data_IF_008689774248
#
_entry.id   IF_008689774248
#
_cell.length_a   1.000
_cell.length_b   1.000
_cell.length_c   1.000
_cell.angle_alpha   90.00
_cell.angle_beta   90.00
_cell.angle_gamma   90.00
#
_symmetry.space_group_name_H-M   'P 1'
#
loop_
_entity.id
_entity.type
_entity.pdbx_description
1 polymer ?
#
# COMPACT_ATOMS: atom_id res chain seq x y z
N UNK A 1 41.97 -24.29 -58.69
CA UNK A 1 39.60 -23.91 -58.04
C UNK A 1 39.95 -24.13 -56.71
N UNK A 2 39.81 -23.01 -56.23
CA UNK A 2 38.94 -23.20 -54.52
C UNK A 2 38.18 -22.17 -54.21
N UNK A 3 37.00 -22.15 -54.39
CA UNK A 3 35.96 -21.16 -53.83
C UNK A 3 35.82 -21.51 -52.41
N UNK A 4 36.42 -20.05 -52.03
CA UNK A 4 35.70 -20.28 -50.20
C UNK A 4 34.58 -19.60 -49.88
N UNK A 5 33.31 -20.57 -49.43
CA UNK A 5 32.36 -19.53 -49.10
C UNK A 5 32.28 -19.36 -47.86
N UNK A 6 32.13 -17.96 -47.58
CA UNK A 6 31.92 -16.63 -46.80
C UNK A 6 30.42 -17.24 -46.55
N UNK A 7 30.04 -17.45 -45.45
CA UNK A 7 28.82 -17.83 -45.03
C UNK A 7 28.55 -16.04 -44.10
N UNK A 8 28.00 -15.04 -44.56
CA UNK A 8 28.19 -13.98 -43.18
C UNK A 8 26.61 -14.01 -42.70
N UNK A 9 26.42 -14.68 -41.81
CA UNK A 9 25.21 -14.70 -40.76
C UNK A 9 25.13 -13.39 -40.16
N UNK A 10 24.42 -12.31 -41.50
CA UNK A 10 23.49 -11.14 -40.81
C UNK A 10 23.01 -11.28 -39.34
N UNK A 11 23.26 -11.24 -38.55
CA UNK A 11 22.36 -10.76 -37.23
C UNK A 11 21.61 -10.19 -37.53
N UNK A 12 20.10 -10.04 -37.79
CA UNK A 12 18.84 -9.10 -37.42
C UNK A 12 18.65 -8.53 -35.84
N UNK A 13 18.91 -7.64 -35.60
CA UNK A 13 18.99 -7.42 -34.07
C UNK A 13 17.48 -6.42 -34.45
N UNK A 14 16.15 -7.99 -34.01
CA UNK A 14 14.95 -7.74 -33.58
C UNK A 14 14.92 -6.74 -32.66
N UNK A 15 14.99 -5.42 -32.76
CA UNK A 15 14.60 -4.55 -30.95
C UNK A 15 12.97 -4.79 -31.18
N UNK A 16 13.44 -5.92 -29.52
CA UNK A 16 11.89 -5.90 -29.34
C UNK A 16 10.66 -4.65 -28.83
N UNK A 17 10.05 -3.81 -29.33
CA UNK A 17 9.59 -3.03 -28.76
C UNK A 17 9.21 -3.54 -27.13
N UNK A 18 9.20 -2.91 -26.11
CA UNK A 18 8.75 -3.01 -24.96
C UNK A 18 7.44 -2.13 -24.81
N UNK A 19 6.64 -2.45 -23.82
CA UNK A 19 5.44 -1.88 -23.70
C UNK A 19 5.90 -1.24 -22.82
N UNK A 20 4.63 -0.36 -22.05
CA UNK A 20 4.97 0.52 -21.06
C UNK A 20 3.90 0.12 -19.96
N UNK A 21 4.43 -0.38 -18.69
CA UNK A 21 3.51 -1.13 -17.82
C UNK A 21 3.79 -0.41 -16.85
N UNK A 22 2.63 -0.01 -16.22
CA UNK A 22 2.40 0.87 -14.78
C UNK A 22 1.61 -0.51 -13.63
N UNK A 23 2.61 0.30 -12.41
CA UNK A 23 2.08 0.01 -11.51
C UNK A 23 0.86 0.90 -10.51
N UNK A 24 -0.02 0.33 -10.30
CA UNK A 24 -0.96 1.15 -9.41
C UNK A 24 -1.05 0.66 -8.27
N UNK A 25 -1.13 1.15 -6.67
CA UNK A 25 -0.72 1.08 -5.30
C UNK A 25 -1.82 1.64 -4.89
N UNK A 26 -2.58 1.51 -3.95
CA UNK A 26 -3.81 2.01 -3.50
C UNK A 26 -3.47 1.74 -1.63
N UNK A 27 -4.04 3.22 -1.20
CA UNK A 27 -4.13 2.84 0.52
C UNK A 27 -5.34 2.36 0.52
N UNK A 28 -5.61 1.94 1.46
CA UNK A 28 -6.96 1.02 2.43
C UNK A 28 -7.59 2.52 2.78
N UNK A 29 -7.73 2.36 4.15
CA UNK A 29 -8.40 2.98 4.99
C UNK A 29 -8.10 4.80 4.51
N UNK A 30 -9.51 4.98 3.92
CA UNK A 30 -10.17 6.68 3.21
C UNK A 30 -9.96 6.47 1.68
N UNK A 31 -9.41 5.58 1.28
CA UNK A 31 -8.84 5.55 -0.25
C UNK A 31 -9.91 4.53 -0.53
N UNK A 32 -9.85 3.22 -0.63
CA UNK A 32 -10.77 2.28 -0.76
C UNK A 32 -11.88 1.88 -0.16
N UNK A 33 -11.60 1.89 1.16
CA UNK A 33 -12.85 1.67 2.38
C UNK A 33 -13.35 2.91 2.85
N UNK A 34 -13.99 3.24 3.67
CA UNK A 34 -14.51 4.22 4.51
C UNK A 34 -14.94 3.34 5.73
N UNK A 35 -14.04 3.90 7.06
CA UNK A 35 -14.58 3.63 8.11
C UNK A 35 -15.69 4.43 9.04
N UNK A 36 -16.58 4.07 9.24
CA UNK A 36 -17.59 4.41 10.13
C UNK A 36 -16.94 5.33 11.29
N UNK A 37 -17.59 6.59 11.41
CA UNK A 37 -16.37 7.34 12.91
C UNK A 37 -16.34 6.78 14.01
N UNK A 38 -16.96 5.35 14.66
CA UNK A 38 -17.00 4.56 15.47
C UNK A 38 -15.48 3.19 15.22
N UNK A 39 -14.90 3.26 13.97
CA UNK A 39 -14.27 2.44 13.67
C UNK A 39 -12.87 2.56 14.28
N UNK A 40 -12.02 3.93 14.13
CA UNK A 40 -11.28 3.71 15.01
C UNK A 40 -10.80 3.35 16.31
N UNK A 41 -12.43 3.00 17.31
CA UNK A 41 -12.30 2.46 18.76
C UNK A 41 -13.17 1.16 18.38
N UNK A 42 -13.84 0.97 17.46
CA UNK A 42 -14.47 -0.20 17.88
C UNK A 42 -14.33 -1.47 16.57
N UNK A 43 -13.87 -1.21 16.17
CA UNK A 43 -13.52 -2.46 14.41
C UNK A 43 -12.55 -3.28 15.06
N UNK A 44 -12.68 -4.15 14.66
CA UNK A 44 -12.01 -5.66 14.75
C UNK A 44 -10.93 -5.45 14.67
N UNK A 45 -9.61 -4.36 13.69
CA UNK A 45 -8.82 -3.58 13.88
C UNK A 45 -8.20 -3.25 14.81
N UNK A 46 -9.02 -2.04 14.81
CA UNK A 46 -9.01 -1.37 16.29
C UNK A 46 -8.37 -2.57 17.67
N UNK A 47 -9.18 -3.23 18.09
CA UNK A 47 -9.63 -4.03 18.76
C UNK A 47 -8.24 -4.70 19.11
N UNK A 48 -7.49 -5.23 17.89
CA UNK A 48 -6.47 -6.23 17.72
C UNK A 48 -5.31 -5.49 18.09
N UNK A 49 -5.29 -3.89 17.76
CA UNK A 49 -4.23 -3.51 18.65
C UNK A 49 -3.77 -3.98 19.98
N UNK A 50 -5.50 -3.49 20.63
CA UNK A 50 -5.18 -3.31 22.17
C UNK A 50 -5.00 -4.71 22.51
N UNK A 51 -5.45 -6.16 22.17
CA UNK A 51 -5.13 -7.45 22.44
C UNK A 51 -3.16 -7.68 22.22
N UNK A 52 -3.18 -6.95 20.84
CA UNK A 52 -1.69 -7.98 20.53
C UNK A 52 -1.01 -7.59 21.79
N UNK A 53 -1.08 -5.63 21.50
CA UNK A 53 -0.05 -4.75 22.65
C UNK A 53 -0.01 -5.72 24.47
N UNK A 54 -1.44 -5.72 24.55
CA UNK A 54 -1.46 -6.12 26.17
C UNK A 54 -1.14 -7.70 26.50
N UNK A 55 -0.80 -8.80 24.89
CA UNK A 55 -1.10 -9.99 25.57
C UNK A 55 0.83 -9.99 25.54
N UNK A 56 1.21 -9.24 24.33
CA UNK A 56 2.75 -9.47 23.95
C UNK A 56 3.62 -8.92 24.92
N UNK A 57 3.31 -7.70 25.31
CA UNK A 57 4.04 -6.73 25.75
C UNK A 57 3.29 -6.42 27.31
N UNK A 58 2.31 -6.61 28.07
CA UNK A 58 1.01 -6.31 28.90
C UNK A 58 1.35 -7.14 29.89
N UNK A 59 1.61 -8.65 29.93
CA UNK A 59 1.27 -9.79 30.43
C UNK A 59 0.24 -10.47 30.48
N UNK A 60 -0.71 -9.79 29.31
CA UNK A 60 -2.29 -10.31 29.33
C UNK A 60 -2.82 -8.77 30.19
N UNK A 61 -1.99 -8.19 30.47
CA UNK A 61 -3.06 -6.73 30.90
C UNK A 61 -3.58 -6.11 29.70
N UNK A 62 -5.09 -5.75 30.38
CA UNK A 62 -6.01 -4.74 29.93
C UNK A 62 -5.14 -3.53 29.16
N UNK A 63 -5.36 -3.54 27.88
CA UNK A 63 -4.73 -2.42 26.80
C UNK A 63 -6.19 -1.08 26.48
N UNK A 64 -5.74 -0.17 26.79
CA UNK A 64 -6.89 1.01 26.17
C UNK A 64 -6.84 0.92 24.58
N UNK A 65 -8.41 1.32 23.85
CA UNK A 65 -8.49 1.46 22.55
C UNK A 65 -7.58 2.49 22.27
N UNK A 66 -6.87 2.30 20.93
CA UNK A 66 -5.67 3.41 20.14
C UNK A 66 -6.61 4.91 20.46
N UNK A 67 -7.53 4.85 19.67
CA UNK A 67 -8.35 6.17 19.73
C UNK A 67 -8.48 6.99 21.22
N UNK A 68 -8.53 5.90 22.29
CA UNK A 68 -8.50 6.64 23.84
C UNK A 68 -7.20 6.81 24.09
N UNK A 69 -6.22 6.50 23.80
CA UNK A 69 -4.71 6.12 24.25
C UNK A 69 -4.15 7.46 23.48
N UNK A 70 -4.39 7.97 22.18
CA UNK A 70 -3.22 8.22 21.17
C UNK A 70 -4.33 9.61 20.09
N UNK A 71 -3.74 10.84 20.43
CA UNK A 71 -4.48 11.83 19.44
C UNK A 71 -4.33 11.15 17.95
N UNK A 72 -5.67 11.57 17.24
CA UNK A 72 -5.70 11.37 16.10
C UNK A 72 -4.61 11.64 14.98
N UNK A 73 -3.58 12.49 15.10
CA UNK A 73 -2.69 12.91 14.44
C UNK A 73 -1.48 11.98 14.54
N UNK A 74 -1.56 10.56 15.67
CA UNK A 74 -0.29 9.97 16.04
C UNK A 74 -0.69 8.36 15.27
N UNK A 75 -2.07 8.20 14.30
CA UNK A 75 -2.32 7.37 14.37
C UNK A 75 -2.79 7.17 13.01
N UNK A 76 -3.53 8.44 12.70
CA UNK A 76 -4.07 8.64 11.45
C UNK A 76 -3.17 8.47 10.10
N UNK A 77 -3.44 7.67 9.14
CA UNK A 77 -2.16 7.84 8.16
C UNK A 77 -1.26 7.34 8.24
N UNK A 78 -0.77 6.52 9.93
CA UNK A 78 0.73 5.98 10.66
C UNK A 78 0.46 4.27 9.96
N UNK A 79 1.65 3.84 10.24
CA UNK A 79 1.76 2.25 10.12
C UNK A 79 1.67 1.86 11.30
N UNK A 80 0.93 0.48 11.64
CA UNK A 80 0.53 -0.50 12.32
C UNK A 80 1.32 -0.62 13.35
N UNK A 81 2.82 -0.95 13.18
CA UNK A 81 4.12 -0.68 13.67
C UNK A 81 4.16 0.58 14.27
N UNK A 82 3.93 1.59 13.77
CA UNK A 82 4.36 3.06 15.07
C UNK A 82 3.19 3.06 16.17
N UNK A 83 1.84 2.67 15.74
CA UNK A 83 0.68 2.90 15.82
C UNK A 83 1.01 2.04 17.22
N UNK A 84 1.27 0.51 17.57
CA UNK A 84 1.47 -0.43 18.42
C UNK A 84 2.78 0.25 19.35
N UNK A 85 3.79 0.58 18.67
CA UNK A 85 5.02 0.99 19.72
C UNK A 85 4.25 2.09 20.23
N UNK A 86 3.75 3.14 19.90
CA UNK A 86 3.30 4.46 20.64
C UNK A 86 2.03 3.70 21.47
N UNK A 87 1.60 3.04 21.36
CA UNK A 87 -0.02 2.58 21.87
C UNK A 87 0.85 1.75 23.44
N UNK A 88 1.89 1.11 23.03
CA UNK A 88 2.84 0.58 24.35
C UNK A 88 3.22 0.90 25.10
N UNK A 89 3.78 2.40 24.37
CA UNK A 89 4.59 3.73 25.46
C UNK A 89 3.62 4.31 25.87
N UNK A 90 2.26 4.56 25.46
CA UNK A 90 1.02 5.48 26.10
C UNK A 90 0.75 4.59 27.46
N UNK A 91 0.42 3.10 26.76
CA UNK A 91 -0.47 3.03 27.98
C UNK A 91 0.15 1.80 29.01
N UNK A 92 1.25 1.65 28.51
CA UNK A 92 2.18 0.37 29.63
C UNK A 92 3.41 0.77 30.11
N UNK A 93 4.25 2.08 29.46
CA UNK A 93 4.87 2.72 29.55
C UNK A 93 6.11 1.84 29.25
N UNK A 94 6.21 1.18 28.12
CA UNK A 94 6.89 0.14 27.65
C UNK A 94 7.54 1.25 26.65
N UNK A 95 9.39 1.31 26.90
CA UNK A 95 9.78 2.19 25.37
C UNK A 95 10.03 1.50 24.34
N UNK A 96 10.33 1.92 23.13
CA UNK A 96 10.34 1.57 21.84
C UNK A 96 11.73 0.74 21.77
N UNK A 97 13.01 0.53 22.68
CA UNK A 97 13.89 0.05 22.53
C UNK A 97 13.69 -1.88 23.31
N UNK A 98 12.60 -1.83 23.84
CA UNK A 98 11.84 -2.67 24.56
C UNK A 98 11.00 -3.57 23.26
N UNK A 99 9.59 -2.54 23.00
CA UNK A 99 8.54 -2.53 22.05
C UNK A 99 9.13 -3.20 20.73
N UNK A 100 9.81 -2.66 20.21
CA UNK A 100 10.47 -2.72 19.13
C UNK A 100 10.89 -3.95 18.21
N UNK A 101 11.47 -4.71 18.87
CA UNK A 101 12.38 -5.94 18.96
C UNK A 101 11.17 -6.69 18.64
N UNK A 102 9.74 -7.05 19.48
CA UNK A 102 8.45 -7.81 19.46
C UNK A 102 7.81 -7.35 18.26
N UNK A 103 7.98 -6.33 17.55
CA UNK A 103 6.91 -5.83 16.65
C UNK A 103 6.36 -7.06 15.63
N UNK A 104 7.41 -8.38 15.37
CA UNK A 104 6.90 -9.63 14.44
C UNK A 104 5.46 -10.25 15.21
N UNK A 105 6.16 -10.22 16.67
CA UNK A 105 5.10 -11.17 17.34
C UNK A 105 3.75 -10.31 17.54
N UNK A 106 4.16 -8.94 17.81
CA UNK A 106 2.56 -8.10 17.56
C UNK A 106 2.14 -8.11 16.27
N UNK A 107 2.30 -7.87 15.34
CA UNK A 107 1.93 -8.19 14.27
C UNK A 107 0.96 -9.62 14.14
N UNK A 108 2.02 -10.81 14.32
CA UNK A 108 1.64 -12.34 14.44
C UNK A 108 0.35 -12.09 15.03
N UNK A 109 0.13 -11.64 16.52
CA UNK A 109 -1.05 -11.80 17.56
C UNK A 109 -2.16 -10.60 17.30
N UNK A 110 -1.80 -9.98 16.24
CA UNK A 110 -2.91 -8.80 15.42
C UNK A 110 -3.32 -9.88 14.62
N UNK A 111 -2.67 -10.65 13.75
CA UNK A 111 -3.26 -11.09 12.93
C UNK A 111 -3.99 -12.44 13.28
N UNK A 112 -4.26 -13.30 14.27
CA UNK A 112 -4.57 -14.23 14.59
C UNK A 112 -5.75 -13.82 15.30
N UNK A 113 -5.69 -12.91 16.21
CA UNK A 113 -6.86 -11.97 16.59
C UNK A 113 -8.16 -11.75 15.36
N UNK A 114 -7.57 -11.18 14.11
CA UNK A 114 -8.28 -10.64 13.03
C UNK A 114 -8.66 -11.82 12.07
N UNK A 115 -7.87 -13.36 12.57
CA UNK A 115 -8.41 -14.39 11.52
C UNK A 115 -9.53 -15.16 12.31
N UNK A 116 -9.52 -14.99 13.58
CA UNK A 116 -10.24 -16.19 14.28
C UNK A 116 -11.71 -14.92 13.61
N UNK A 117 -12.18 -13.76 13.28
CA UNK A 117 -13.19 -13.17 13.05
C UNK A 117 -13.66 -13.19 11.79
N UNK A 118 -15.55 -13.66 11.63
CA UNK A 118 -15.74 -13.60 10.21
C UNK A 118 -15.72 -12.56 9.71
N UNK A 119 -15.79 -12.30 8.36
CA UNK A 119 -15.96 -11.73 7.45
C UNK A 119 -16.84 -10.01 7.85
N UNK A 120 -18.42 -10.71 8.71
CA UNK A 120 -19.15 -9.74 8.72
C UNK A 120 -18.56 -9.05 9.83
N UNK A 121 -17.70 -9.65 10.34
CA UNK A 121 -17.14 -9.20 11.69
C UNK A 121 -15.99 -7.96 11.34
N UNK A 122 -15.10 -8.36 10.16
CA UNK A 122 -14.20 -7.92 9.85
C UNK A 122 -14.81 -6.61 9.24
N UNK A 123 -15.53 -6.60 8.14
CA UNK A 123 -16.47 -5.36 7.84
C UNK A 123 -16.78 -4.83 8.27
N UNK A 124 -17.69 -5.19 9.78
CA UNK A 124 -18.02 -4.47 10.73
C UNK A 124 -17.56 -3.00 10.86
N UNK A 125 -18.01 -1.91 10.24
CA UNK A 125 -18.24 -0.49 10.70
C UNK A 125 -16.89 -0.14 9.30
N UNK A 126 -16.46 -0.59 8.29
CA UNK A 126 -16.06 -0.63 7.06
C UNK A 126 -16.69 -1.07 5.90
N UNK A 127 -16.72 -0.03 4.79
CA UNK A 127 -17.64 -0.12 3.72
C UNK A 127 -16.85 0.38 2.65
N UNK A 128 -16.75 -0.56 0.97
CA UNK A 128 -16.20 0.33 -0.17
C UNK A 128 -16.65 1.78 -0.31
N UNK A 129 -15.90 2.45 -1.30
CA UNK A 129 -16.28 4.15 -0.91
C UNK A 129 -16.49 3.93 -2.16
N UNK A 130 -17.41 4.98 -2.66
CA UNK A 130 -18.37 4.90 -3.76
C UNK A 130 -17.30 4.81 -5.25
N UNK A 131 -17.55 4.54 -6.11
CA UNK A 131 -16.69 3.99 -7.42
C UNK A 131 -15.78 3.10 -7.50
N UNK A 132 -14.97 2.59 -6.22
CA UNK A 132 -14.25 1.58 -6.31
C UNK A 132 -14.30 0.31 -7.22
N UNK A 133 -15.55 -0.63 -6.21
CA UNK A 133 -15.23 -1.66 -6.76
C UNK A 133 -15.84 -1.46 -8.32
N UNK A 134 -16.32 -0.28 -8.74
CA UNK A 134 -16.71 -0.49 -10.56
C UNK A 134 -14.74 -0.13 -11.48
N UNK A 135 -14.08 0.83 -10.99
CA UNK A 135 -12.76 0.91 -10.81
C UNK A 135 -11.88 -0.53 -10.78
N UNK A 136 -11.97 -0.70 -10.14
CA UNK A 136 -11.43 -2.23 -9.78
C UNK A 136 -11.33 -3.05 -10.60
N UNK A 137 -12.92 -3.29 -10.83
CA UNK A 137 -13.14 -4.32 -12.14
C UNK A 137 -12.97 -4.06 -13.39
N UNK A 138 -12.82 -2.52 -13.81
CA UNK A 138 -12.46 -1.80 -14.67
C UNK A 138 -11.11 -1.88 -15.11
N UNK A 139 -9.59 -2.23 -14.00
CA UNK A 139 -8.39 -2.35 -14.25
C UNK A 139 -8.26 -3.53 -14.11
N UNK A 140 -9.00 -4.57 -13.64
CA UNK A 140 -8.75 -6.46 -13.78
C UNK A 140 -9.29 -6.86 -15.35
N UNK A 141 -9.57 -5.47 -16.10
CA UNK A 141 -9.57 -6.39 -17.51
C UNK A 141 -8.32 -5.73 -18.35
N UNK A 142 -7.41 -4.83 -17.70
CA UNK A 142 -6.44 -4.33 -17.80
C UNK A 142 -5.12 -4.89 -17.94
N UNK A 143 -4.50 -6.07 -17.31
CA UNK A 143 -3.89 -7.00 -16.80
C UNK A 143 -2.57 -6.74 -18.11
N UNK A 144 -2.75 -6.44 -18.80
CA UNK A 144 -1.83 -6.47 -19.72
C UNK A 144 -0.74 -5.33 -20.04
N UNK A 145 -1.35 -3.87 -19.15
CA UNK A 145 -1.00 -3.08 -19.29
C UNK A 145 -0.40 -2.62 -17.63
N UNK A 146 -1.64 -3.22 -16.57
CA UNK A 146 -1.31 -2.73 -15.57
C UNK A 146 -0.99 -3.81 -14.43
N UNK A 147 -0.10 -3.96 -13.30
CA UNK A 147 -0.43 -4.59 -12.21
C UNK A 147 -1.05 -3.65 -10.65
N UNK A 148 -2.45 -4.14 -10.32
CA UNK A 148 -3.09 -2.96 -8.73
C UNK A 148 -2.17 -4.18 -8.01
N UNK A 149 -2.22 -3.32 -6.71
CA UNK A 149 -1.50 -3.76 -5.11
C UNK A 149 -1.80 -2.57 -4.41
N UNK A 150 -1.13 -3.30 -3.19
CA UNK A 150 -1.95 -2.26 -1.95
C UNK A 150 -0.73 -1.61 -1.78
N UNK A 151 -0.50 -0.39 -1.27
CA UNK A 151 0.57 0.46 -0.22
C UNK A 151 0.02 0.37 0.56
N UNK A 152 -0.13 0.45 2.27
CA UNK A 152 -0.85 0.35 3.21
C UNK A 152 0.10 0.06 4.29
N UNK A 153 -0.54 0.92 6.01
CA UNK A 153 0.07 0.74 6.82
C UNK A 153 -0.27 -0.31 7.47
N UNK A 154 -1.31 -0.63 7.15
CA UNK A 154 -1.44 -2.14 7.87
C UNK A 154 -0.35 -3.37 7.81
N UNK A 155 -1.24 -4.26 8.66
CA UNK A 155 -0.06 -5.78 8.52
C UNK A 155 -0.66 -6.14 7.07
N UNK A 156 0.23 -7.16 6.59
CA UNK A 156 -0.13 -7.57 5.16
C UNK A 156 -1.28 -8.54 5.47
N UNK A 157 -1.70 -9.54 5.94
CA UNK A 157 -2.45 -10.34 6.70
C UNK A 157 -3.89 -9.70 7.09
N UNK A 158 -3.61 -8.75 7.80
CA UNK A 158 -5.45 -7.90 8.10
C UNK A 158 -5.60 -7.05 6.81
N UNK A 159 -4.33 -6.96 6.09
CA UNK A 159 -4.79 -6.05 4.58
C UNK A 159 -5.91 -6.97 3.75
N UNK A 160 -5.28 -8.00 3.55
CA UNK A 160 -6.14 -9.22 2.89
C UNK A 160 -7.47 -9.61 3.60
N UNK A 161 -7.33 -9.95 4.71
CA UNK A 161 -8.73 -10.08 5.29
C UNK A 161 -9.75 -9.20 5.28
N UNK A 162 -9.14 -7.76 5.05
CA UNK A 162 -9.92 -6.79 4.72
C UNK A 162 -10.50 -6.30 3.61
N UNK A 163 -10.14 -6.87 2.54
CA UNK A 163 -9.93 -6.87 1.30
C UNK A 163 -11.29 -7.92 0.61
N UNK A 164 -10.95 -8.99 1.11
CA UNK A 164 -12.12 -9.66 1.16
C UNK A 164 -13.55 -9.92 1.64
N UNK A 165 -13.31 -9.26 2.81
CA UNK A 165 -14.59 -8.90 3.60
C UNK A 165 -15.36 -7.95 2.93
N UNK A 166 -14.64 -6.70 2.81
CA UNK A 166 -15.33 -6.00 1.55
C UNK A 166 -15.63 -5.80 0.42
N UNK A 167 -14.95 -7.14 -0.59
CA UNK A 167 -15.02 -7.53 -1.56
C UNK A 167 -14.70 -6.95 -2.50
N UNK A 168 -13.46 -6.32 -2.22
CA UNK A 168 -12.56 -5.85 -3.01
C UNK A 168 -11.80 -7.03 -3.51
N UNK A 169 -11.37 -7.94 -3.08
CA UNK A 169 -10.50 -9.10 -3.59
C UNK A 169 -11.53 -9.87 -4.80
N UNK A 170 -12.54 -9.86 -4.63
CA UNK A 170 -13.69 -10.36 -5.23
C UNK A 170 -13.80 -9.74 -6.83
N UNK A 171 -13.19 -8.37 -6.94
CA UNK A 171 -13.08 -7.48 -8.39
C UNK A 171 -12.11 -8.32 -9.30
N UNK A 172 -10.98 -8.72 -8.32
CA UNK A 172 -9.97 -9.63 -9.21
C UNK A 172 -9.27 -9.08 -9.69
N UNK A 173 -8.69 -7.55 -9.44
CA UNK A 173 -8.20 -6.28 -9.64
C UNK A 173 -6.64 -6.34 -9.57
N UNK A 174 -6.76 -6.77 -7.86
CA UNK A 174 -5.20 -6.85 -7.57
C UNK A 174 -4.63 -8.18 -7.90
N UNK A 175 -3.12 -8.17 -8.20
CA UNK A 175 -2.56 -8.86 -9.03
C UNK A 175 -2.07 -10.20 -7.95
N UNK A 176 -1.62 -11.09 -8.38
CA UNK A 176 -1.07 -11.76 -7.60
C UNK A 176 0.22 -11.96 -6.99
N UNK A 177 0.72 -11.78 -5.32
CA UNK A 177 1.73 -11.59 -4.82
C UNK A 177 3.05 -12.18 -5.42
N UNK A 178 4.10 -11.10 -4.89
CA UNK A 178 5.20 -12.15 -5.25
C UNK A 178 5.81 -13.17 -4.45
N UNK A 179 6.82 -13.73 -4.55
CA UNK A 179 7.24 -14.61 -3.75
C UNK A 179 7.99 -13.93 -2.66
N UNK A 180 8.63 -12.69 -3.01
CA UNK A 180 9.19 -12.33 -1.78
C UNK A 180 8.29 -11.51 -0.53
N UNK A 181 7.23 -12.12 -0.71
CA UNK A 181 6.31 -11.73 -0.10
C UNK A 181 6.03 -12.29 1.12
N UNK A 182 5.97 -12.08 2.86
CA UNK A 182 5.67 -12.77 4.01
C UNK A 182 4.35 -13.77 3.54
N UNK A 183 4.23 -15.00 4.60
CA UNK A 183 3.07 -15.90 4.37
C UNK A 183 2.76 -15.49 5.93
N UNK A 184 1.27 -15.84 5.64
CA UNK A 184 0.23 -15.36 6.38
C UNK A 184 -0.77 -16.60 6.36
N UNK A 185 -0.32 -17.47 7.31
CA UNK A 185 -1.58 -18.83 7.35
C UNK A 185 -2.99 -18.65 7.17
N UNK A 186 -3.41 -19.17 6.11
CA UNK A 186 -4.98 -19.40 5.97
C UNK A 186 -5.48 -17.99 5.21
N UNK A 187 -4.35 -17.25 4.53
CA UNK A 187 -5.02 -16.06 3.77
C UNK A 187 -4.32 -16.47 2.08
N UNK A 188 -3.40 -17.73 1.99
CA UNK A 188 -2.42 -17.88 0.49
C UNK A 188 -3.64 -17.58 -0.40
N UNK A 189 -4.60 -18.25 -0.64
CA UNK A 189 -5.53 -17.84 -1.68
C UNK A 189 -6.07 -16.30 -1.85
N UNK A 190 -5.74 -15.22 -1.05
CA UNK A 190 -6.25 -14.22 -0.94
C UNK A 190 -5.37 -13.35 -0.82
N UNK A 191 -4.18 -13.59 -1.23
CA UNK A 191 -2.91 -13.27 -1.49
C UNK A 191 -2.96 -12.43 -2.83
N UNK A 192 -2.21 -10.74 -2.19
CA UNK A 192 -1.91 -9.90 -3.87
C UNK A 192 -0.73 -9.21 -3.26
N UNK A 193 -0.09 -8.41 -4.88
CA UNK A 193 0.90 -7.96 -4.60
C UNK A 193 1.02 -6.36 -3.55
N UNK A 194 2.08 -6.03 -2.96
CA UNK A 194 1.84 -4.38 -2.01
C UNK A 194 3.11 -4.59 -1.61
N UNK A 195 2.85 -3.25 -1.06
CA UNK A 195 4.30 -2.88 0.56
C UNK A 195 3.00 -2.61 1.98
N UNK A 196 3.54 -3.54 2.80
CA UNK A 196 2.31 -3.51 4.46
C UNK A 196 3.18 -2.98 4.90
N UNK A 197 2.48 -2.55 6.16
CA UNK A 197 3.02 -2.56 7.49
C UNK A 197 3.85 -3.10 8.23
N UNK A 198 3.80 -4.45 7.81
CA UNK A 198 4.64 -5.40 8.38
C UNK A 198 6.09 -5.79 7.56
N UNK A 199 6.25 -4.95 6.49
CA UNK A 199 7.24 -4.90 5.72
C UNK A 199 8.62 -4.34 6.35
N UNK A 200 7.99 -3.06 7.15
CA UNK A 200 9.08 -2.16 7.45
C UNK A 200 8.26 -1.20 8.18
N UNK A 201 8.89 -0.82 9.56
CA UNK A 201 8.49 0.28 10.48
C UNK A 201 9.88 0.71 10.58
N UNK A 202 10.43 2.04 10.83
CA UNK A 202 11.19 2.20 11.50
C UNK A 202 11.76 2.17 12.92
N UNK A 203 10.53 2.01 13.84
CA UNK A 203 10.55 2.16 15.37
C UNK A 203 10.66 3.29 15.43
N UNK A 204 10.99 4.73 14.87
CA UNK A 204 11.25 5.83 15.44
C UNK A 204 9.84 6.52 15.99
N UNK A 205 9.08 6.12 16.71
CA UNK A 205 7.75 6.73 17.17
C UNK A 205 8.03 8.42 17.26
N UNK A 206 9.04 9.07 17.73
CA UNK A 206 8.88 10.00 18.25
C UNK A 206 9.56 11.22 17.28
N UNK A 207 9.71 10.54 15.54
CA UNK A 207 9.98 11.24 14.53
C UNK A 207 8.76 11.32 13.55
N UNK A 208 7.96 12.08 13.42
CA UNK A 208 6.44 12.39 12.67
C UNK A 208 6.72 11.97 11.93
N UNK A 209 7.58 12.60 10.86
CA UNK A 209 7.85 12.05 9.10
C UNK A 209 7.76 11.05 9.07
N UNK A 210 8.52 9.80 10.11
CA UNK A 210 8.08 8.14 10.05
C UNK A 210 6.80 7.55 9.47
N UNK A 211 5.40 8.60 9.74
CA UNK A 211 3.94 8.30 9.61
C UNK A 211 4.24 8.12 7.65
N UNK A 212 5.25 8.90 7.18
CA UNK A 212 5.02 8.64 5.45
C UNK A 212 6.32 8.55 4.98
N UNK A 213 7.48 8.43 5.37
CA UNK A 213 8.80 7.48 4.98
C UNK A 213 8.70 6.21 5.30
N UNK A 214 7.79 5.67 6.06
CA UNK A 214 8.19 4.22 6.10
C UNK A 214 6.98 3.71 5.34
N UNK A 215 5.70 4.75 4.83
CA UNK A 215 5.20 4.18 3.73
C UNK A 215 5.79 4.13 2.35
N UNK A 216 6.68 5.40 2.40
CA UNK A 216 7.36 5.48 1.33
C UNK A 216 8.53 4.15 0.91
N UNK A 217 9.00 3.71 2.14
CA UNK A 217 9.89 2.10 1.80
C UNK A 217 8.94 0.98 1.45
N UNK A 218 7.63 1.03 2.01
CA UNK A 218 6.26 0.37 1.58
C UNK A 218 6.60 0.52 -0.28
N UNK A 219 6.30 1.54 -0.43
CA UNK A 219 6.21 1.64 -1.97
C UNK A 219 7.11 1.18 -2.70
N UNK A 220 8.13 1.82 -2.26
CA UNK A 220 9.82 0.87 -2.94
C UNK A 220 9.94 -0.45 -2.74
N UNK A 221 9.13 -1.41 -1.96
CA UNK A 221 8.75 -2.84 -1.71
C UNK A 221 7.69 -3.04 -2.84
N UNK A 222 6.87 -2.41 -3.15
CA UNK A 222 5.89 -2.91 -3.27
C UNK A 222 6.20 -2.79 -5.32
N UNK A 223 7.12 -1.80 -5.61
CA UNK A 223 7.82 -1.56 -6.97
C UNK A 223 8.89 -2.35 -7.07
N UNK A 224 9.84 -2.81 -6.05
CA UNK A 224 10.94 -3.92 -6.45
C UNK A 224 9.66 -5.55 -6.23
N UNK A 225 8.56 -5.70 -5.77
CA UNK A 225 8.34 -7.24 -6.36
C UNK A 225 7.41 -7.57 -7.51
N UNK A 226 6.42 -6.09 -8.04
CA UNK A 226 6.53 -5.77 -8.98
C UNK A 226 7.33 -6.57 -10.44
N UNK A 227 8.55 -5.34 -10.26
CA UNK A 227 9.54 -5.48 -11.14
C UNK A 227 9.92 -7.14 -10.86
N UNK A 228 10.19 -7.94 -9.69
CA UNK A 228 10.68 -9.27 -9.83
C UNK A 228 9.56 -9.84 -10.80
N UNK A 229 7.94 -9.63 -10.75
CA UNK A 229 7.31 -10.51 -11.56
C UNK A 229 7.17 -10.43 -12.75
N UNK A 230 7.66 -8.88 -13.16
CA UNK A 230 7.76 -8.59 -14.78
C UNK A 230 9.61 -9.10 -15.38
N UNK A 231 10.34 -9.64 -14.62
CA UNK A 231 11.85 -10.15 -15.09
C UNK A 231 11.54 -10.92 -15.99
N UNK A 232 10.43 -12.14 -15.83
CA UNK A 232 10.38 -12.86 -17.22
C UNK A 232 9.01 -12.68 -18.57
N UNK A 233 9.04 -11.31 -18.60
CA UNK A 233 8.25 -10.48 -19.13
C UNK A 233 8.61 -9.78 -20.22
N UNK A 234 9.83 -9.69 -20.67
CA UNK A 234 10.58 -9.45 -21.17
C UNK A 234 10.19 -8.12 -22.65
N UNK A 235 8.82 -8.15 -22.79
CA UNK A 235 8.10 -7.24 -23.14
C UNK A 235 7.82 -6.26 -22.62
N UNK A 236 7.40 -6.46 -21.43
CA UNK A 236 6.68 -5.45 -20.40
C UNK A 236 7.73 -4.94 -19.65
N UNK A 237 7.84 -3.43 -19.62
CA UNK A 237 8.94 -2.50 -18.77
C UNK A 237 8.04 -1.67 -18.02
N UNK A 238 8.23 -1.92 -16.32
CA UNK A 238 8.20 -0.62 -15.69
C UNK A 238 8.32 0.30 -15.97
N UNK A 239 7.29 1.45 -16.70
CA UNK A 239 7.81 2.89 -16.66
C UNK A 239 7.00 3.72 -15.66
N UNK A 240 5.93 3.27 -15.21
CA UNK A 240 5.27 4.34 -13.76
C UNK A 240 4.68 3.60 -12.95
N UNK A 241 4.99 4.34 -11.82
CA UNK A 241 4.40 3.45 -10.43
C UNK A 241 3.33 5.03 -10.03
N UNK A 242 2.15 4.62 -9.42
CA UNK A 242 0.86 5.25 -9.24
C UNK A 242 0.75 4.99 -8.01
N UNK A 243 0.91 6.01 -7.21
CA UNK A 243 0.31 5.40 -5.54
C UNK A 243 -0.70 6.42 -5.60
N UNK A 244 -2.23 5.61 -4.95
CA UNK A 244 -3.50 6.49 -4.71
C UNK A 244 -3.72 6.57 -3.29
N UNK A 245 -3.98 7.79 -2.95
CA UNK A 245 -4.03 7.79 -1.19
C UNK A 245 -5.14 8.86 -0.48
N UNK A 246 -5.44 9.21 0.65
CA UNK A 246 -6.64 10.19 1.12
C UNK A 246 -5.51 11.22 1.89
N UNK A 247 -4.40 10.75 2.83
CA UNK A 247 -3.70 11.63 3.11
C UNK A 247 -2.77 12.05 2.80
N UNK A 248 -1.99 13.50 3.68
CA UNK A 248 -0.87 14.04 3.57
C UNK A 248 0.81 12.84 3.62
N UNK A 249 -0.04 11.73 4.47
CA UNK A 249 1.08 10.80 4.30
C UNK A 249 1.61 10.09 2.86
N UNK A 250 -0.22 9.55 2.44
CA UNK A 250 0.35 9.12 0.78
C UNK A 250 1.05 9.94 -0.12
N UNK A 251 0.83 11.31 -0.37
CA UNK A 251 1.27 12.02 -1.02
C UNK A 251 2.60 12.48 -0.83
N UNK A 252 3.12 12.41 0.70
CA UNK A 252 4.69 12.57 1.12
C UNK A 252 5.14 11.30 0.85
N UNK A 253 4.55 10.38 1.17
CA UNK A 253 5.27 9.06 1.06
C UNK A 253 5.66 9.00 -0.71
N UNK A 254 4.52 8.97 -1.47
CA UNK A 254 4.94 8.84 -3.02
C UNK A 254 6.08 9.79 -3.52
N UNK A 255 5.77 11.13 -3.12
CA UNK A 255 7.45 12.15 -3.53
C UNK A 255 8.08 11.66 -2.88
N UNK A 256 8.64 11.47 -1.60
CA UNK A 256 9.88 10.43 -1.01
C UNK A 256 10.44 9.95 -1.56
N UNK A 257 9.49 8.72 -2.46
CA UNK A 257 9.63 7.24 -3.23
C UNK A 257 10.34 8.41 -4.30
N UNK A 258 9.46 9.21 -5.52
CA UNK A 258 10.56 10.04 -6.24
C UNK A 258 11.42 10.48 -5.93
N UNK A 259 11.95 11.06 -4.84
CA UNK A 259 12.96 11.66 -4.83
C UNK A 259 14.21 10.73 -4.74
N UNK A 260 14.14 9.12 -4.50
CA UNK A 260 14.72 7.84 -4.51
C UNK A 260 15.48 7.64 -5.27
N UNK A 261 14.91 8.23 -6.22
CA UNK A 261 15.16 7.95 -7.65
C UNK A 261 16.03 8.86 -8.14
N UNK A 262 16.53 9.77 -7.48
CA UNK A 262 17.03 10.75 -7.95
C UNK A 262 18.74 10.68 -8.27
N UNK A 263 19.06 10.11 -9.34
CA UNK A 263 20.72 10.05 -9.45
C UNK A 263 21.13 7.95 -10.12
N UNK A 264 19.76 7.84 -10.34
CA UNK A 264 19.97 6.05 -11.19
C UNK A 264 19.66 5.85 -12.24
N UNK A 265 19.90 5.20 -12.90
CA UNK A 265 19.44 4.80 -14.63
C UNK A 265 18.33 4.75 -14.71
N UNK A 266 17.17 5.08 -14.14
CA UNK A 266 15.90 4.40 -14.12
C UNK A 266 14.90 5.78 -14.68
N UNK A 267 14.17 5.65 -15.87
CA UNK A 267 13.64 6.20 -15.96
C UNK A 267 11.57 6.38 -15.21
N UNK A 268 11.86 6.42 -14.43
CA UNK A 268 10.83 5.58 -13.66
C UNK A 268 9.46 6.61 -13.34
N UNK A 269 8.69 6.85 -14.20
CA UNK A 269 7.77 8.30 -13.74
C UNK A 269 7.03 7.87 -12.36
N UNK A 270 6.94 8.52 -11.41
CA UNK A 270 5.82 8.72 -10.30
C UNK A 270 5.16 9.17 -10.21
N UNK A 271 3.72 8.55 -10.24
CA UNK A 271 2.21 9.75 -10.58
C UNK A 271 2.03 8.99 -8.84
N UNK A 272 0.89 10.45 -8.73
CA UNK A 272 0.02 10.44 -7.36
C UNK A 272 -0.98 10.46 -7.77
N UNK A 273 -2.34 10.22 -7.31
CA UNK A 273 -3.28 10.10 -7.14
C UNK A 273 -3.80 10.30 -6.35
N UNK A 274 -4.08 11.80 -5.49
CA UNK A 274 -4.51 11.87 -4.08
C UNK A 274 -5.97 12.18 -3.93
N UNK A 275 -6.95 11.47 -3.13
CA UNK A 275 -8.47 11.18 -3.47
C UNK A 275 -9.25 12.30 -1.73
N UNK A 276 -9.41 13.25 -2.11
CA UNK A 276 -10.20 14.02 -1.53
C UNK A 276 -11.16 13.23 -0.56
N UNK A 277 -11.95 11.94 -0.30
CA UNK A 277 -12.53 10.93 0.31
C UNK A 277 -12.35 10.71 1.87
N UNK A 278 -11.05 11.16 2.73
CA UNK A 278 -11.00 10.88 3.82
C UNK A 278 -11.06 12.14 4.92
N UNK A 279 -10.22 12.56 5.38
CA UNK A 279 -10.33 13.30 6.60
C UNK A 279 -9.88 14.81 6.10
N UNK A 280 -8.90 14.67 4.66
CA UNK A 280 -8.12 16.02 4.55
C UNK A 280 -9.07 16.75 3.06
N UNK A 281 -9.08 17.76 3.02
CA UNK A 281 -9.70 18.41 1.36
C UNK A 281 -8.62 18.32 0.46
N UNK A 282 -9.35 18.39 -0.93
CA UNK A 282 -8.58 18.55 -1.90
C UNK A 282 -7.36 19.83 -1.66
N UNK A 283 -7.71 21.07 -1.48
CA UNK A 283 -6.85 21.79 -0.94
C UNK A 283 -5.36 21.46 -0.41
N UNK A 284 -5.95 21.61 0.48
CA UNK A 284 -4.43 20.59 2.04
C UNK A 284 -3.72 19.73 0.98
N UNK A 285 -4.34 18.10 0.33
CA UNK A 285 -3.73 17.31 -0.52
C UNK A 285 -2.91 18.02 -1.80
N UNK A 286 -2.98 18.99 -2.20
CA UNK A 286 -2.90 19.65 -3.53
C UNK A 286 -1.33 20.44 -2.66
N UNK A 287 -1.56 20.97 -1.85
CA UNK A 287 -0.71 21.74 -0.89
C UNK A 287 0.36 21.17 -0.95
N UNK A 288 0.58 19.81 -0.52
CA UNK A 288 1.36 19.05 0.32
C UNK A 288 2.09 18.32 -1.57
N UNK A 289 1.01 18.16 -2.19
CA UNK A 289 1.47 17.59 -3.60
C UNK A 289 2.77 18.26 -4.51
N UNK A 290 2.75 19.50 -4.46
CA UNK A 290 3.40 20.69 -4.92
C UNK A 290 2.68 20.51 -6.96
N UNK A 291 4.31 21.26 -7.42
CA UNK A 291 3.82 21.07 -9.16
C UNK A 291 4.43 19.46 -9.99
N UNK A 292 3.98 19.61 -10.84
CA UNK A 292 4.23 18.29 -11.67
C UNK A 292 5.83 18.67 -12.58
N UNK A 293 6.20 17.60 -12.32
CA UNK A 293 7.60 17.72 -12.93
C UNK A 293 7.40 16.56 -13.96
N UNK A 294 6.98 16.92 -15.49
CA UNK A 294 7.40 16.03 -16.16
C UNK A 294 8.03 14.79 -16.46
N UNK A 295 7.82 13.41 -16.61
CA UNK A 295 8.45 12.14 -16.97
C UNK A 295 8.69 11.69 -15.48
N UNK A 296 8.61 12.94 -14.04
CA UNK A 296 9.17 12.15 -12.91
C UNK A 296 7.99 12.37 -11.71
N UNK A 297 7.83 13.17 -11.51
CA UNK A 297 6.59 13.62 -10.75
C UNK A 297 5.10 14.10 -11.03
N UNK A 298 4.53 13.56 -11.48
CA UNK A 298 2.77 13.62 -11.66
C UNK A 298 1.38 13.69 -10.93
N UNK A 299 1.48 14.11 -9.81
CA UNK A 299 0.64 14.67 -8.93
C UNK A 299 -0.49 15.29 -9.69
N UNK A 300 -1.86 14.32 -9.14
CA UNK A 300 -2.84 14.52 -9.70
C UNK A 300 -3.96 14.74 -8.11
N UNK A 301 -5.10 15.45 -7.54
CA UNK A 301 -5.71 15.46 -6.61
C UNK A 301 -7.63 15.37 -7.39
N UNK A 302 -8.28 14.23 -7.22
CA UNK A 302 -9.24 14.33 -7.01
C UNK A 302 -10.49 14.35 -6.06
N UNK A 303 -11.34 15.19 -6.30
CA UNK A 303 -12.40 15.47 -5.37
C UNK A 303 -13.30 14.36 -5.15
N UNK A 304 -13.96 13.69 -5.95
CA UNK A 304 -14.79 12.11 -5.96
C UNK A 304 -13.94 11.25 -5.67
N UNK A 305 -12.80 11.25 -5.07
CA UNK A 305 -12.26 10.06 -5.21
C UNK A 305 -11.94 8.85 -6.85
N UNK A 306 -12.28 7.44 -6.58
CA UNK A 306 -12.06 7.01 -7.93
C UNK A 306 -13.66 7.06 -8.50
N UNK A 307 -14.49 7.89 -7.63
CA UNK A 307 -15.35 7.81 -8.60
C UNK A 307 -15.56 8.44 -9.41
N UNK A 308 -14.77 9.65 -9.45
CA UNK A 308 -14.54 10.38 -10.58
C UNK A 308 -14.09 10.09 -11.95
N UNK A 309 -14.68 9.98 -13.09
CA UNK A 309 -15.03 9.63 -14.45
C UNK A 309 -13.09 10.17 -15.35
N UNK A 310 -12.12 11.37 -14.41
CA UNK A 310 -10.94 11.19 -14.59
C UNK A 310 -10.05 10.24 -13.95
N UNK A 311 -10.30 9.47 -12.98
CA UNK A 311 -9.54 8.14 -12.26
C UNK A 311 -8.57 7.91 -13.35
N UNK A 312 -9.10 6.89 -14.12
CA UNK A 312 -7.94 5.85 -14.96
C UNK A 312 -7.29 6.98 -15.55
N UNK A 313 -7.53 8.03 -16.17
CA UNK A 313 -6.59 8.80 -16.86
C UNK A 313 -5.43 9.41 -15.72
N UNK A 314 -6.12 9.81 -14.22
CA UNK A 314 -5.27 10.09 -13.74
C UNK A 314 -4.20 9.35 -13.11
N UNK A 315 -4.44 8.09 -13.26
CA UNK A 315 -3.35 6.77 -13.15
C UNK A 315 -2.34 6.72 -14.52
N UNK A 316 -2.66 7.57 -15.62
CA UNK A 316 -1.80 7.44 -16.54
C UNK A 316 -2.41 6.29 -17.47
N UNK A 317 -3.64 5.70 -17.20
CA UNK A 317 -4.12 4.68 -17.77
C UNK A 317 -5.70 5.13 -18.87
N UNK A 318 -5.28 4.40 -20.37
CA UNK A 318 -6.45 4.79 -20.82
C UNK A 318 -7.41 3.22 -21.29
N UNK A 319 -8.69 3.82 -21.47
CA UNK A 319 -9.27 2.88 -22.07
C UNK A 319 -9.09 2.35 -23.48
#
# INVERSE_FOLDING_TARGET
MNVQWLFTIGLLLVSVQTNAFTLITFDVDGTLVKGSGQAAAESAHAKAFSHAVGTILGDGKSVMPVAKALPGNLYHGSTDGLISLRLAKATLGIDTDVSYPKLDQIFQCMFEYMSACSDKEVANLISPLPGVLDQLKTLSQMNDKVMCGLVTGNVEGIARLKMRAVGVWDTQALSPPSPMQKTWPGTENIAFLGGFGSDFCSGNIDDIARNHLDRGEQIAIATERCRYLLKDEPIKQLERVVHVGDAPADVLAAKAFSETLEGGEENLCVGMVAVATGSYSAEELRGQAGETIPGKWEPVVLEDGMNDPKFLAACGVSQ
#
